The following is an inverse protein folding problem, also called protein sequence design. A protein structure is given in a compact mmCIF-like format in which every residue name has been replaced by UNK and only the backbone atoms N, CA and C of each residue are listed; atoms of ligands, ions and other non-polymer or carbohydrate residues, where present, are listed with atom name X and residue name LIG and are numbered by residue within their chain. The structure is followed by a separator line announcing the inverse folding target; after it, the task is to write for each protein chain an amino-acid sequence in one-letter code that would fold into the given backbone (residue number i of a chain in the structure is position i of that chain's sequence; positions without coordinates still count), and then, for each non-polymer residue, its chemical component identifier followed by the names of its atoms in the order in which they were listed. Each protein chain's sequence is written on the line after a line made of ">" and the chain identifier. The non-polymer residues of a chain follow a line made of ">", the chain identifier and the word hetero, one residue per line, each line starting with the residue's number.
data_IF_636398377521
#
_entry.id   IF_636398377521
#
_cell.length_a   1.000
_cell.length_b   1.000
_cell.length_c   1.000
_cell.angle_alpha   90.00
_cell.angle_beta   90.00
_cell.angle_gamma   90.00
#
_symmetry.space_group_name_H-M   'P 1'
#
loop_
_entity.id
_entity.type
_entity.pdbx_description
1 polymer ?
#
# COMPACT_ATOMS: atom_id res chain seq x y z
N UNK A 1 -5.57 -24.37 -22.65
CA UNK A 1 -4.58 -23.23 -22.99
C UNK A 1 -4.73 -21.70 -22.53
N UNK A 2 -4.35 -21.37 -21.37
CA UNK A 2 -3.52 -21.22 -21.24
C UNK A 2 -3.39 -20.99 -19.66
N UNK A 3 -2.36 -21.37 -18.76
CA UNK A 3 -1.59 -21.54 -17.54
C UNK A 3 -0.87 -20.08 -17.49
N UNK A 4 -1.68 -19.34 -16.99
CA UNK A 4 -0.37 -18.39 -16.16
C UNK A 4 -0.81 -17.70 -14.48
N UNK A 5 0.82 -18.28 -14.33
CA UNK A 5 1.66 -18.18 -12.86
C UNK A 5 1.03 -17.02 -12.31
N UNK A 6 0.27 -17.37 -11.12
CA UNK A 6 -0.29 -16.23 -10.05
C UNK A 6 0.55 -16.32 -8.60
N UNK A 7 1.54 -15.69 -9.08
CA UNK A 7 2.14 -15.23 -6.97
C UNK A 7 3.73 -14.41 -6.82
N UNK A 8 3.60 -13.31 -8.22
CA UNK A 8 4.37 -11.90 -7.89
C UNK A 8 4.32 -11.11 -8.31
N UNK A 9 2.50 -10.69 -7.55
CA UNK A 9 2.25 -8.79 -7.60
C UNK A 9 1.99 -8.58 -6.08
N UNK A 10 2.43 -8.94 -5.00
CA UNK A 10 1.68 -8.42 -3.76
C UNK A 10 3.46 -7.47 -3.49
N UNK A 11 2.74 -5.80 -3.05
CA UNK A 11 3.14 -4.43 -2.88
C UNK A 11 3.44 -4.10 -3.64
N UNK A 12 2.41 -2.78 -4.06
CA UNK A 12 3.18 -1.44 -4.52
C UNK A 12 1.86 -0.11 -4.21
N UNK A 13 2.52 0.40 -3.54
CA UNK A 13 1.76 1.38 -3.08
C UNK A 13 1.87 1.63 -1.38
N UNK A 14 2.25 2.58 -0.75
CA UNK A 14 2.75 3.92 -1.07
C UNK A 14 3.58 5.30 0.03
N UNK A 15 4.54 5.52 0.52
CA UNK A 15 4.98 6.66 1.26
C UNK A 15 3.94 7.32 1.88
N UNK A 16 4.57 8.08 3.74
CA UNK A 16 5.84 8.70 3.78
C UNK A 16 6.31 8.96 5.25
N UNK A 17 6.98 8.85 6.25
CA UNK A 17 7.94 9.80 6.35
C UNK A 17 9.34 9.26 7.79
N UNK A 18 10.47 10.09 7.19
CA UNK A 18 11.52 10.01 7.90
C UNK A 18 12.07 9.33 9.04
N UNK A 19 13.51 9.39 8.85
CA UNK A 19 14.64 8.89 9.56
C UNK A 19 14.32 8.99 11.01
N UNK A 20 14.44 8.20 11.81
CA UNK A 20 14.42 7.54 12.94
C UNK A 20 14.12 8.75 14.29
N UNK A 21 13.10 9.07 14.16
CA UNK A 21 13.26 9.54 15.80
C UNK A 21 12.21 7.90 16.75
N UNK A 22 12.53 7.53 17.51
CA UNK A 22 12.70 6.18 18.22
C UNK A 22 10.98 6.37 18.57
N UNK A 23 9.59 6.60 17.81
CA UNK A 23 8.45 6.36 18.01
C UNK A 23 7.26 6.48 16.58
N UNK A 24 8.22 6.06 15.79
CA UNK A 24 7.14 5.68 14.57
C UNK A 24 6.00 4.23 15.01
N UNK A 25 4.86 5.05 14.96
CA UNK A 25 4.10 3.99 15.54
C UNK A 25 2.77 3.25 14.21
N UNK A 26 3.73 3.55 13.20
CA UNK A 26 2.60 3.19 11.82
C UNK A 26 2.41 1.57 11.71
N UNK A 27 1.25 1.05 11.56
CA UNK A 27 0.98 -0.14 11.47
C UNK A 27 2.38 -1.76 11.37
N UNK A 28 2.83 -0.90 10.36
CA UNK A 28 4.10 -1.69 9.75
C UNK A 28 5.02 -1.48 10.58
N UNK A 29 5.21 -0.71 11.63
CA UNK A 29 6.59 -0.50 12.26
C UNK A 29 6.36 -1.05 13.38
N UNK A 30 4.97 -0.81 13.85
CA UNK A 30 4.21 -2.10 15.41
C UNK A 30 4.57 -3.43 14.87
N UNK A 31 4.11 -4.09 13.93
CA UNK A 31 4.18 -5.30 13.24
C UNK A 31 5.91 -5.79 13.30
N UNK A 32 6.84 -4.62 12.72
CA UNK A 32 8.33 -4.93 12.88
C UNK A 32 9.02 -5.02 14.22
N UNK A 33 8.64 -4.33 15.01
CA UNK A 33 9.17 -4.00 16.75
C UNK A 33 8.81 -5.42 17.03
N UNK A 34 7.41 -5.99 16.54
CA UNK A 34 7.30 -7.24 17.38
C UNK A 34 8.00 -8.30 16.76
N UNK A 35 7.68 -8.37 15.54
CA UNK A 35 8.37 -9.40 14.82
C UNK A 35 10.02 -9.65 15.40
N UNK A 36 10.76 -8.12 15.49
CA UNK A 36 11.76 -8.26 16.26
C UNK A 36 12.15 -8.71 17.83
N UNK A 37 11.07 -8.42 18.14
CA UNK A 37 11.13 -8.97 19.61
C UNK A 37 10.65 -10.48 19.87
N UNK A 38 10.23 -10.79 19.30
CA UNK A 38 10.00 -12.54 18.91
C UNK A 38 10.81 -13.25 18.54
N UNK A 39 11.83 -12.84 17.85
CA UNK A 39 12.99 -13.30 16.74
C UNK A 39 13.95 -13.23 17.73
N UNK A 40 14.42 -11.86 18.34
CA UNK A 40 15.40 -12.07 19.42
C UNK A 40 15.24 -12.90 20.52
N UNK A 41 13.97 -13.33 21.28
CA UNK A 41 13.88 -14.09 21.86
C UNK A 41 13.46 -15.66 21.39
N UNK A 42 13.39 -15.61 20.05
CA UNK A 42 13.53 -17.39 19.74
C UNK A 42 15.43 -17.82 19.35
N UNK A 43 16.01 -16.28 19.06
CA UNK A 43 17.31 -16.59 19.03
C UNK A 43 18.06 -16.68 20.78
N UNK A 44 17.74 -16.07 21.41
CA UNK A 44 18.06 -16.30 22.85
C UNK A 44 17.84 -17.92 23.27
N UNK A 45 17.05 -18.49 22.90
CA UNK A 45 16.70 -19.62 23.39
C UNK A 45 16.89 -20.34 22.42
N UNK A 46 17.54 -20.50 21.64
CA UNK A 46 18.07 -21.38 20.02
C UNK A 46 17.10 -22.10 19.44
N UNK A 47 15.59 -21.12 19.18
CA UNK A 47 14.51 -21.87 18.37
C UNK A 47 14.69 -21.14 17.00
N UNK A 48 15.62 -20.62 16.60
CA UNK A 48 15.02 -19.75 15.07
C UNK A 48 14.67 -20.17 14.03
N UNK A 49 13.80 -20.25 13.08
CA UNK A 49 12.87 -21.29 12.80
C UNK A 49 14.13 -21.28 11.77
N UNK A 50 14.33 -20.34 11.02
CA UNK A 50 14.96 -19.94 9.60
C UNK A 50 16.75 -20.38 9.72
N UNK A 51 17.09 -20.89 10.86
CA UNK A 51 18.55 -21.40 10.57
C UNK A 51 18.74 -22.67 9.88
N UNK A 52 17.97 -23.26 9.45
CA UNK A 52 17.93 -25.13 9.24
C UNK A 52 17.56 -25.21 7.91
N UNK A 53 16.51 -24.37 7.39
CA UNK A 53 16.06 -24.90 5.76
C UNK A 53 16.84 -23.92 5.03
N UNK A 54 17.36 -24.87 4.08
CA UNK A 54 18.25 -24.73 3.04
C UNK A 54 17.67 -25.75 2.06
N UNK A 55 17.04 -24.63 0.86
CA UNK A 55 15.73 -25.44 -0.04
C UNK A 55 16.65 -25.39 -0.93
N UNK A 56 16.90 -26.92 -1.80
CA UNK A 56 17.51 -27.04 -2.95
C UNK A 56 16.54 -26.20 -4.15
N UNK A 57 17.19 -25.47 -4.53
CA UNK A 57 16.78 -24.45 -5.57
C UNK A 57 15.71 -25.23 -6.84
N UNK A 58 16.00 -26.56 -6.84
CA UNK A 58 15.01 -27.34 -8.32
C UNK A 58 13.88 -28.17 -7.34
N UNK A 59 13.83 -28.09 -6.49
CA UNK A 59 12.60 -29.10 -5.99
C UNK A 59 11.54 -28.45 -4.69
N UNK A 60 10.65 -28.55 -4.74
CA UNK A 60 9.60 -28.55 -3.33
C UNK A 60 10.16 -29.70 -2.44
N UNK A 61 10.07 -28.82 -1.12
CA UNK A 61 10.56 -29.73 0.03
C UNK A 61 9.59 -29.76 0.82
N UNK A 62 8.95 -30.52 1.75
CA UNK A 62 8.33 -30.39 3.12
C UNK A 62 8.83 -29.69 4.04
N UNK A 63 8.17 -28.81 4.26
CA UNK A 63 8.51 -27.99 5.57
C UNK A 63 8.35 -28.76 7.26
N UNK A 64 9.59 -28.67 7.92
CA UNK A 64 9.39 -29.17 9.46
C UNK A 64 8.48 -28.37 10.09
N UNK A 65 7.77 -28.56 11.19
CA UNK A 65 6.92 -28.28 12.32
C UNK A 65 7.61 -27.62 12.58
N UNK A 66 7.19 -25.95 12.65
CA UNK A 66 7.64 -24.74 12.74
C UNK A 66 8.66 -23.91 12.15
N UNK A 67 8.90 -24.41 11.09
CA UNK A 67 9.99 -23.92 10.07
C UNK A 67 9.42 -22.75 9.61
N UNK A 68 7.62 -22.26 9.62
CA UNK A 68 7.17 -20.97 9.12
C UNK A 68 6.18 -20.71 10.29
N UNK A 69 6.58 -20.24 11.47
CA UNK A 69 5.85 -20.21 12.34
C UNK A 69 4.07 -18.86 12.33
N UNK A 70 4.55 -17.87 11.24
CA UNK A 70 3.73 -17.21 10.73
C UNK A 70 2.62 -17.90 9.91
N UNK A 71 3.11 -18.60 9.09
CA UNK A 71 2.10 -19.13 8.41
C UNK A 71 0.18 -19.34 8.98
N UNK A 72 -0.16 -18.97 8.51
CA UNK A 72 -1.98 -19.52 8.72
C UNK A 72 -2.85 -19.92 7.64
N UNK A 73 -3.78 -20.46 7.74
CA UNK A 73 -4.97 -21.21 7.09
C UNK A 73 -6.27 -19.92 7.18
N UNK A 74 -6.80 -19.60 6.14
CA UNK A 74 -8.15 -19.04 6.20
C UNK A 74 -8.88 -20.34 6.18
N UNK A 75 -10.23 -20.31 6.52
CA UNK A 75 -11.58 -21.35 6.17
C UNK A 75 -12.59 -21.15 6.71
N UNK A 76 -13.28 -21.24 5.84
CA UNK A 76 -15.33 -20.98 6.17
C UNK A 76 -15.61 -21.92 6.56
N UNK A 77 -16.21 -21.56 7.70
CA UNK A 77 -16.80 -22.90 8.75
C UNK A 77 -18.73 -22.86 7.71
N UNK A 78 -18.69 -24.53 7.41
CA UNK A 78 -20.01 -24.88 7.23
C UNK A 78 -19.89 -26.09 7.69
N UNK A 79 -21.63 -25.68 8.60
CA UNK A 79 -22.04 -26.46 9.81
C UNK A 79 -20.88 -26.53 10.67
N UNK A 80 -20.19 -28.04 10.91
CA UNK A 80 -19.27 -28.44 12.27
C UNK A 80 -18.18 -28.47 11.25
N UNK A 81 -17.73 -28.24 9.68
CA UNK A 81 -16.39 -28.35 9.35
C UNK A 81 -16.03 -27.35 8.79
N UNK A 82 -14.64 -27.13 8.54
CA UNK A 82 -14.20 -26.15 8.17
C UNK A 82 -13.38 -26.35 6.85
N UNK A 83 -13.74 -25.72 5.54
CA UNK A 83 -13.11 -25.63 4.58
C UNK A 83 -11.86 -24.67 4.73
N UNK A 84 -10.63 -25.10 4.03
CA UNK A 84 -9.34 -24.31 4.69
C UNK A 84 -9.34 -23.93 3.05
N UNK A 85 -8.83 -22.66 2.82
CA UNK A 85 -9.07 -22.34 1.25
C UNK A 85 -7.85 -21.13 0.87
N UNK A 86 -7.52 -20.84 1.75
CA UNK A 86 -6.30 -19.86 1.59
C UNK A 86 -5.19 -19.68 2.62
N UNK A 87 -4.11 -19.20 2.39
CA UNK A 87 -2.93 -18.87 3.10
C UNK A 87 -3.04 -17.93 3.52
N UNK A 88 -2.23 -17.39 4.72
CA UNK A 88 -1.58 -15.83 5.23
C UNK A 88 -0.81 -15.84 6.20
N UNK A 89 -0.22 -14.88 6.25
CA UNK A 89 0.78 -14.49 7.59
C UNK A 89 0.45 -13.26 8.22
N UNK A 90 0.95 -14.04 9.77
CA UNK A 90 0.47 -13.11 11.11
C UNK A 90 1.47 -12.28 11.49
N UNK A 91 1.01 -10.80 11.24
CA UNK A 91 2.06 -9.72 11.30
C UNK A 91 1.93 -9.16 13.03
N UNK A 92 0.90 -9.54 13.52
CA UNK A 92 0.85 -9.03 15.21
C UNK A 92 -0.20 -9.97 15.78
N UNK A 93 0.14 -10.31 17.51
CA UNK A 93 -0.79 -10.95 18.10
C UNK A 93 -1.99 -10.88 17.55
N UNK A 94 -2.84 -10.24 16.88
CA UNK A 94 -4.42 -9.95 16.53
C UNK A 94 -4.61 -9.80 15.31
N UNK A 95 -3.61 -9.65 14.39
CA UNK A 95 -3.63 -9.11 12.66
C UNK A 95 -2.66 -10.13 11.97
N UNK A 96 -3.55 -10.63 10.75
CA UNK A 96 -2.71 -11.21 10.11
C UNK A 96 -3.25 -10.96 8.81
N UNK A 97 -2.11 -10.68 7.89
CA UNK A 97 -2.14 -10.39 6.46
C UNK A 97 -2.57 -11.21 5.61
N UNK A 98 -2.88 -10.95 4.56
CA UNK A 98 -3.69 -11.95 3.15
C UNK A 98 -4.16 -11.19 2.27
N UNK A 99 -4.23 -12.06 0.47
CA UNK A 99 -5.11 -11.61 -0.12
C UNK A 99 -6.39 -11.13 -0.07
N UNK A 100 -6.50 -9.80 -1.09
CA UNK A 100 -7.98 -9.13 -1.01
C UNK A 100 -8.65 -10.58 -1.61
N UNK A 101 -8.61 -11.11 -2.49
CA UNK A 101 -9.15 -11.99 -3.26
C UNK A 101 -9.67 -13.42 -2.21
N UNK A 102 -8.78 -13.62 -1.34
CA UNK A 102 -8.87 -14.89 -0.17
C UNK A 102 -10.24 -14.28 0.70
N UNK A 103 -10.38 -12.92 0.80
CA UNK A 103 -11.55 -12.36 1.98
C UNK A 103 -12.74 -12.46 0.85
N UNK A 104 -13.18 -12.79 -0.20
CA UNK A 104 -14.30 -12.15 -1.41
C UNK A 104 -14.51 -13.70 -2.15
N UNK A 105 -14.91 -14.84 -1.88
CA UNK A 105 -15.62 -15.38 -2.40
C UNK A 105 -16.52 -15.09 -3.00
N UNK A 106 -16.26 -15.24 -4.49
CA UNK A 106 -17.43 -15.77 -5.14
C UNK A 106 -18.70 -16.33 -5.22
N UNK A 107 -19.42 -15.56 -5.82
CA UNK A 107 -21.06 -15.42 -5.50
C UNK A 107 -21.46 -15.87 -4.15
N UNK A 108 -21.54 -15.59 -3.24
CA UNK A 108 -21.85 -15.49 -1.93
C UNK A 108 -21.56 -14.47 -1.20
N UNK A 109 -22.50 -13.11 -0.18
CA UNK A 109 -21.63 -12.48 0.89
C UNK A 109 -21.52 -13.40 1.88
N UNK A 110 -19.53 -12.60 2.17
CA UNK A 110 -18.65 -13.63 2.85
C UNK A 110 -19.41 -13.06 4.41
N UNK A 111 -19.69 -13.71 5.22
CA UNK A 111 -20.23 -13.58 6.68
C UNK A 111 -18.80 -13.72 7.90
N UNK A 112 -18.73 -12.76 7.76
CA UNK A 112 -17.41 -12.78 8.80
C UNK A 112 -16.98 -13.52 9.92
N UNK A 113 -18.30 -13.98 10.83
CA UNK A 113 -18.61 -15.03 11.49
C UNK A 113 -18.72 -16.51 11.04
N UNK A 114 -18.81 -16.74 9.95
CA UNK A 114 -18.53 -18.20 9.36
C UNK A 114 -16.73 -18.08 8.82
N UNK A 115 -16.03 -17.37 9.27
CA UNK A 115 -14.38 -17.09 8.87
C UNK A 115 -13.73 -17.65 10.41
N UNK A 116 -12.74 -18.59 9.95
CA UNK A 116 -11.92 -19.29 10.89
C UNK A 116 -10.36 -19.10 10.40
N UNK A 117 -9.31 -18.78 11.14
CA UNK A 117 -8.29 -18.18 11.18
C UNK A 117 -7.32 -19.78 12.13
N UNK A 118 -6.45 -20.33 11.52
CA UNK A 118 -5.88 -21.41 11.98
C UNK A 118 -4.29 -21.17 11.84
N UNK A 119 -3.65 -21.13 12.76
CA UNK A 119 -2.19 -21.50 12.87
C UNK A 119 -1.61 -22.64 13.40
N UNK A 120 -0.14 -22.53 13.54
CA UNK A 120 0.27 -23.89 14.05
C UNK A 120 0.10 -25.06 13.36
N UNK A 121 0.34 -24.86 12.18
CA UNK A 121 -0.12 -26.48 11.75
C UNK A 121 0.65 -26.51 10.46
N UNK A 122 1.30 -27.70 10.28
CA UNK A 122 2.64 -27.98 9.00
C UNK A 122 2.00 -29.22 8.14
N UNK A 123 1.49 -30.42 9.12
CA UNK A 123 0.93 -31.76 8.80
C UNK A 123 -0.84 -31.30 9.19
N UNK A 124 -1.39 -31.75 7.69
CA UNK A 124 -3.00 -31.45 8.50
C UNK A 124 -3.78 -32.47 9.59
N UNK A 125 -2.64 -33.50 9.75
CA UNK A 125 -3.15 -34.91 10.27
C UNK A 125 -2.91 -34.42 12.09
N UNK A 126 -1.75 -33.83 12.05
CA UNK A 126 -1.54 -33.36 13.51
C UNK A 126 -1.75 -31.85 13.96
N UNK A 127 -3.01 -31.52 14.94
CA UNK A 127 -3.04 -30.36 14.94
C UNK A 127 -3.01 -29.92 16.39
N UNK A 128 -1.98 -30.85 17.16
CA UNK A 128 -1.45 -30.17 18.35
C UNK A 128 -0.98 -29.06 18.98
N UNK A 129 -0.79 -28.81 17.98
CA UNK A 129 0.04 -27.10 18.12
C UNK A 129 -1.21 -26.10 17.47
N UNK A 130 -2.16 -26.24 16.55
CA UNK A 130 -3.28 -25.56 16.04
C UNK A 130 -3.84 -24.49 17.05
N UNK A 131 -3.73 -23.57 16.81
CA UNK A 131 -4.68 -22.31 17.23
C UNK A 131 -5.53 -21.62 16.07
N UNK A 132 -6.63 -22.17 16.64
CA UNK A 132 -7.97 -21.68 15.84
C UNK A 132 -8.31 -20.63 16.87
N UNK A 133 -8.49 -19.66 15.30
CA UNK A 133 -9.72 -18.19 16.40
C UNK A 133 -10.30 -17.56 15.03
N UNK A 134 -11.72 -16.94 15.85
CA UNK A 134 -12.33 -16.25 15.12
C UNK A 134 -12.16 -14.91 14.61
N UNK A 135 -12.89 -14.62 13.42
CA UNK A 135 -12.18 -13.47 12.72
C UNK A 135 -13.42 -12.18 13.33
N UNK A 136 -12.70 -10.84 13.90
CA UNK A 136 -13.73 -10.17 14.06
C UNK A 136 -13.99 -8.92 12.98
N UNK A 137 -12.94 -8.95 12.69
CA UNK A 137 -13.27 -7.76 11.22
C UNK A 137 -12.25 -7.84 10.17
N UNK A 138 -12.08 -7.66 9.15
CA UNK A 138 -11.09 -7.90 7.75
C UNK A 138 -11.42 -6.67 7.15
N UNK A 139 -10.04 -5.92 7.25
CA UNK A 139 -9.59 -4.80 6.52
C UNK A 139 -9.02 -4.76 4.93
N UNK A 140 -9.92 -4.70 4.10
CA UNK A 140 -9.20 -4.19 2.36
C UNK A 140 -8.74 -3.24 1.80
N UNK A 141 -7.76 -3.37 1.76
CA UNK A 141 -7.11 -2.10 0.83
C UNK A 141 -8.09 -1.14 0.30
N UNK A 142 -8.06 0.06 0.58
CA UNK A 142 -9.18 1.14 -0.13
C UNK A 142 -8.87 1.02 -1.40
N UNK A 143 -7.81 1.01 -1.84
CA UNK A 143 -8.04 0.67 -3.81
C UNK A 143 -8.18 -0.90 -4.07
N UNK A 144 -8.81 -1.49 -3.80
CA UNK A 144 -9.37 -2.84 -4.03
C UNK A 144 -10.74 -2.38 -4.87
N UNK A 145 -10.48 -2.79 -6.09
CA UNK A 145 -11.26 -3.29 -7.46
C UNK A 145 -11.93 -4.58 -7.43
N UNK A 146 -12.96 -4.49 -7.09
CA UNK A 146 -13.64 -6.36 -7.69
C UNK A 146 -14.16 -6.25 -9.23
N UNK A 147 -13.60 -7.53 -10.02
CA UNK A 147 -12.58 -8.38 -9.89
C UNK A 147 -11.51 -7.58 -9.43
N UNK A 148 -10.71 -8.08 -8.87
CA UNK A 148 -9.12 -7.88 -8.06
C UNK A 148 -8.05 -8.72 -9.08
N UNK A 149 -7.72 -6.82 -9.11
CA UNK A 149 -6.62 -6.56 -10.52
C UNK A 149 -5.55 -6.48 -9.44
N UNK A 150 -5.51 -5.32 -9.01
CA UNK A 150 -3.96 -4.33 -8.34
C UNK A 150 -4.70 -4.33 -7.14
N UNK A 151 -3.67 -4.18 -5.87
CA UNK A 151 -3.75 -4.33 -4.76
C UNK A 151 -4.44 -4.93 -3.58
N UNK A 152 -4.07 -6.36 -3.88
CA UNK A 152 -4.83 -7.53 -3.56
C UNK A 152 -4.23 -7.98 -1.85
N UNK A 153 -4.52 -6.96 -1.59
CA UNK A 153 -4.11 -7.03 0.05
C UNK A 153 -5.37 -6.95 0.96
N UNK A 154 -5.16 -7.83 2.10
CA UNK A 154 -6.25 -7.38 3.00
C UNK A 154 -5.61 -7.54 4.55
N UNK A 155 -6.15 -7.12 5.60
CA UNK A 155 -5.84 -7.55 7.25
C UNK A 155 -7.07 -7.90 7.81
N UNK A 156 -6.92 -9.10 8.41
CA UNK A 156 -7.56 -10.06 9.44
C UNK A 156 -7.48 -9.75 10.80
N UNK A 157 -8.47 -8.89 11.40
CA UNK A 157 -8.62 -8.86 12.91
C UNK A 157 -8.93 -10.44 13.65
N UNK A 158 -8.16 -10.96 14.18
CA UNK A 158 -8.75 -12.31 15.11
C UNK A 158 -9.48 -11.60 16.35
N UNK A 159 -10.15 -12.48 16.86
CA UNK A 159 -10.93 -12.06 18.22
C UNK A 159 -10.24 -12.43 19.64
N UNK A 160 -9.45 -13.33 19.39
CA UNK A 160 -8.12 -13.69 20.59
C UNK A 160 -7.05 -13.59 20.35
N UNK A 161 -6.19 -13.26 20.94
CA UNK A 161 -4.92 -13.08 20.43
C UNK A 161 -4.12 -14.21 20.10
N UNK A 162 -2.90 -14.56 19.04
CA UNK A 162 -1.89 -15.43 19.20
C UNK A 162 -1.92 -15.54 20.09
N UNK A 163 -1.13 -17.15 21.06
CA UNK A 163 -0.22 -17.20 21.54
C UNK A 163 0.95 -17.90 20.96
N UNK A 164 2.26 -16.91 21.02
CA UNK A 164 3.29 -16.62 19.95
C UNK A 164 4.27 -18.05 21.17
N UNK A 165 5.03 -18.69 20.28
CA UNK A 165 5.77 -19.75 20.66
C UNK A 165 6.76 -20.40 18.95
N UNK A 166 6.86 -21.79 19.56
CA UNK A 166 7.62 -21.99 18.54
C UNK A 166 7.29 -22.30 17.00
N UNK A 167 5.89 -22.68 16.90
CA UNK A 167 5.08 -23.19 15.98
C UNK A 167 4.17 -21.72 15.30
N UNK A 168 3.76 -20.92 16.44
CA UNK A 168 3.17 -19.96 15.91
C UNK A 168 3.73 -18.55 16.29
N UNK A 169 3.87 -17.71 15.66
CA UNK A 169 4.95 -16.13 15.56
C UNK A 169 4.57 -15.36 14.48
N UNK A 170 4.99 -14.43 14.66
CA UNK A 170 4.96 -12.97 13.24
C UNK A 170 6.02 -13.35 12.34
N UNK A 171 5.82 -12.75 11.03
CA UNK A 171 6.79 -12.01 10.14
C UNK A 171 7.30 -11.15 10.28
N UNK A 172 8.23 -10.73 9.68
CA UNK A 172 8.90 -9.56 9.67
C UNK A 172 8.75 -8.72 8.39
N UNK A 173 7.80 -7.80 8.54
CA UNK A 173 7.58 -6.92 6.96
C UNK A 173 8.60 -6.06 6.91
N UNK A 174 8.41 -6.51 5.42
CA UNK A 174 9.87 -5.58 4.87
C UNK A 174 9.01 -4.16 4.40
N UNK A 175 9.66 -3.26 5.27
CA UNK A 175 8.60 -1.56 4.65
C UNK A 175 9.91 -0.81 4.05
N UNK A 176 11.33 -1.37 3.56
CA UNK A 176 11.84 -0.23 2.73
C UNK A 176 11.46 -0.20 1.75
N UNK A 177 11.35 0.96 0.62
CA UNK A 177 10.99 1.26 0.10
C UNK A 177 11.58 0.81 -1.44
N UNK A 178 13.06 0.27 -1.44
CA UNK A 178 13.78 -0.22 -2.12
C UNK A 178 13.62 -1.50 -2.35
N UNK A 179 13.10 -2.37 -3.23
CA UNK A 179 12.56 -4.26 -3.14
C UNK A 179 14.20 -4.59 -2.25
N UNK A 180 13.70 -5.43 -2.25
CA UNK A 180 14.61 -6.63 -1.57
C UNK A 180 15.90 -7.12 -2.86
N UNK A 181 16.73 -7.15 -2.96
CA UNK A 181 17.59 -7.94 -3.84
C UNK A 181 18.14 -9.14 -3.22
N UNK A 182 16.97 -10.01 -3.63
CA UNK A 182 17.17 -11.49 -2.93
C UNK A 182 16.64 -12.44 -3.60
N UNK A 183 16.66 -13.48 -3.22
CA UNK A 183 15.49 -14.55 -3.94
C UNK A 183 14.88 -14.86 -2.58
N UNK A 184 13.46 -14.56 -2.88
CA UNK A 184 12.24 -15.30 -2.27
C UNK A 184 11.58 -16.75 -1.48
N UNK A 185 11.78 -16.88 -0.80
CA UNK A 185 10.94 -18.32 -0.51
C UNK A 185 9.66 -18.07 -0.62
N UNK A 186 8.99 -19.49 -1.15
CA UNK A 186 7.47 -19.61 -1.05
C UNK A 186 7.12 -20.88 -0.44
N UNK A 187 6.07 -20.43 0.70
CA UNK A 187 5.76 -21.24 1.49
C UNK A 187 4.01 -21.46 1.31
N UNK A 188 3.41 -22.46 1.06
CA UNK A 188 2.24 -22.90 0.82
C UNK A 188 1.76 -24.02 1.29
N UNK A 189 0.45 -24.16 1.57
CA UNK A 189 -0.51 -25.90 1.95
C UNK A 189 -0.52 -26.62 0.04
N UNK A 190 -0.38 -27.60 0.56
CA UNK A 190 -1.08 -28.00 -0.77
C UNK A 190 -1.21 -29.47 -0.51
N UNK A 191 -2.41 -30.23 -1.18
CA UNK A 191 -3.40 -31.69 -0.60
C UNK A 191 -2.44 -32.20 -1.96
N UNK A 192 -1.49 -31.80 -2.94
CA UNK A 192 -0.97 -32.53 -3.65
C UNK A 192 0.31 -33.28 -3.61
N UNK A 193 0.83 -34.50 -3.73
CA UNK A 193 2.41 -34.87 -3.71
C UNK A 193 3.10 -34.44 -4.37
N UNK A 194 4.32 -34.30 -3.52
CA UNK A 194 5.53 -33.91 -4.13
C UNK A 194 5.72 -34.13 -5.66
N UNK A 195 5.30 -35.22 -6.33
CA UNK A 195 5.97 -35.49 -7.47
C UNK A 195 4.80 -34.39 -8.31
N UNK A 196 3.73 -34.42 -7.84
CA UNK A 196 2.96 -33.41 -8.84
C UNK A 196 3.45 -31.98 -8.87
N UNK A 197 4.61 -31.64 -8.12
CA UNK A 197 5.39 -30.08 -8.44
C UNK A 197 6.35 -30.92 -9.54
N UNK A 198 6.60 -29.65 -10.74
CA UNK A 198 7.35 -30.43 -11.75
C UNK A 198 8.78 -29.60 -11.01
N UNK A 199 9.93 -31.08 -11.26
CA UNK A 199 11.10 -31.03 -11.30
C UNK A 199 11.31 -29.69 -11.34
N UNK A 200 11.77 -28.53 -10.41
CA UNK A 200 11.87 -27.16 -11.36
C UNK A 200 12.36 -26.34 -12.49
N UNK A 201 11.41 -26.36 -13.17
CA UNK A 201 11.96 -25.58 -14.49
C UNK A 201 12.84 -24.62 -14.21
N UNK A 202 13.81 -24.86 -13.94
CA UNK A 202 15.22 -24.08 -14.10
C UNK A 202 14.42 -22.64 -14.60
N UNK A 203 13.86 -21.71 -13.62
CA UNK A 203 14.10 -20.24 -13.58
C UNK A 203 15.46 -19.90 -13.70
N UNK A 204 16.56 -20.61 -14.59
CA UNK A 204 17.00 -19.24 -15.56
C UNK A 204 15.36 -18.76 -15.84
N UNK A 205 15.24 -17.67 -15.54
CA UNK A 205 15.28 -16.52 -16.62
C UNK A 205 15.86 -16.92 -17.35
N UNK A 206 15.33 -17.41 -18.00
CA UNK A 206 15.39 -17.13 -20.31
C UNK A 206 14.93 -15.98 -19.79
N UNK A 207 16.32 -14.83 -20.19
CA UNK A 207 15.88 -13.81 -20.97
C UNK A 207 15.35 -14.01 -22.47
N UNK A 208 13.83 -14.33 -22.03
CA UNK A 208 13.13 -14.13 -23.26
C UNK A 208 13.76 -12.98 -24.62
N UNK A 209 14.67 -13.06 -25.19
CA UNK A 209 14.63 -11.93 -26.59
C UNK A 209 13.18 -11.71 -26.21
N UNK A 210 12.71 -10.67 -25.74
CA UNK A 210 12.26 -9.26 -25.58
C UNK A 210 12.64 -8.35 -26.44
N UNK A 211 12.27 -8.89 -28.02
CA UNK A 211 13.03 -7.83 -28.86
C UNK A 211 12.66 -6.30 -28.10
N UNK A 212 13.26 -5.76 -27.22
CA UNK A 212 13.58 -4.39 -27.05
C UNK A 212 12.54 -3.55 -26.76
N UNK A 213 11.07 -3.55 -26.28
CA UNK A 213 10.79 -2.45 -25.70
C UNK A 213 11.62 -1.56 -24.86
N UNK A 214 11.48 -0.51 -24.89
CA UNK A 214 12.97 0.14 -24.43
C UNK A 214 11.88 2.04 -24.28
N UNK A 215 11.93 2.84 -23.21
CA UNK A 215 11.37 4.07 -23.22
C UNK A 215 12.66 4.95 -23.43
N UNK A 216 12.39 6.13 -23.66
CA UNK A 216 13.43 7.13 -23.84
C UNK A 216 13.11 8.40 -23.41
N UNK A 217 14.31 8.52 -22.72
CA UNK A 217 14.20 9.54 -21.12
C UNK A 217 13.55 10.69 -21.95
N UNK A 218 12.44 11.44 -20.88
CA UNK A 218 12.14 12.96 -21.12
C UNK A 218 13.33 14.09 -21.30
N UNK A 219 12.73 15.38 -21.79
CA UNK A 219 13.48 16.59 -21.41
C UNK A 219 13.54 16.77 -20.09
N UNK A 220 14.66 17.17 -19.06
CA UNK A 220 14.48 18.27 -18.17
C UNK A 220 13.49 18.92 -17.50
N UNK A 221 12.65 18.90 -16.65
CA UNK A 221 11.64 19.38 -16.23
C UNK A 221 11.54 21.09 -16.09
N UNK A 222 10.87 21.78 -16.36
CA UNK A 222 11.31 23.28 -16.55
C UNK A 222 11.10 23.72 -14.99
N UNK A 223 11.80 24.12 -14.31
CA UNK A 223 11.69 24.64 -12.89
C UNK A 223 11.72 23.31 -12.06
N UNK A 224 12.12 21.73 -12.17
CA UNK A 224 12.58 20.86 -11.82
C UNK A 224 13.89 20.09 -12.79
N UNK A 225 14.21 18.81 -11.95
CA UNK A 225 14.73 17.84 -12.08
C UNK A 225 14.32 16.40 -12.72
N UNK A 226 15.04 15.24 -13.11
CA UNK A 226 14.63 13.86 -13.08
C UNK A 226 15.85 13.11 -12.30
N UNK A 227 15.45 12.32 -12.11
CA UNK A 227 16.82 11.13 -11.77
C UNK A 227 16.22 9.71 -12.15
N UNK A 228 17.31 9.12 -12.55
CA UNK A 228 16.58 7.37 -12.53
C UNK A 228 17.90 6.59 -11.48
N UNK A 229 17.30 5.87 -11.11
CA UNK A 229 18.07 5.37 -9.67
C UNK A 229 18.74 4.15 -9.68
N UNK A 230 19.27 4.32 -11.10
CA UNK A 230 20.66 2.80 -11.26
C UNK A 230 21.05 3.00 -12.36
N UNK A 231 21.16 4.51 -12.85
CA UNK A 231 22.61 4.64 -14.06
C UNK A 231 22.73 6.20 -13.94
N UNK A 232 23.73 6.60 -14.33
CA UNK A 232 24.23 7.93 -15.02
C UNK A 232 23.72 7.84 -16.37
N UNK A 233 22.41 8.46 -16.94
CA UNK A 233 21.52 8.82 -17.95
C UNK A 233 21.55 10.15 -18.32
N UNK A 234 21.53 10.47 -19.25
CA UNK A 234 21.13 11.85 -20.38
C UNK A 234 19.46 11.91 -20.91
N UNK A 235 18.74 12.64 -20.97
CA UNK A 235 17.61 13.09 -22.04
C UNK A 235 17.84 12.26 -23.10
N UNK A 236 16.61 11.83 -23.42
CA UNK A 236 16.92 10.62 -25.03
C UNK A 236 17.51 9.61 -24.75
N UNK A 237 17.90 9.57 -23.42
CA UNK A 237 18.89 7.40 -23.35
C UNK A 237 17.65 6.86 -23.23
N UNK A 238 18.10 6.08 -24.09
CA UNK A 238 16.51 4.33 -23.64
C UNK A 238 17.20 3.49 -22.83
N UNK A 239 16.21 3.28 -21.96
CA UNK A 239 16.28 2.96 -20.30
C UNK A 239 15.67 1.57 -20.73
N UNK A 240 15.61 0.65 -19.95
CA UNK A 240 15.04 -0.64 -20.16
C UNK A 240 13.49 -1.10 -19.12
N UNK A 241 12.38 -1.26 -19.65
CA UNK A 241 11.42 -1.89 -19.18
C UNK A 241 11.60 -2.08 -17.23
N UNK A 242 10.61 -1.09 -16.81
CA UNK A 242 10.59 -1.21 -15.27
C UNK A 242 11.95 -0.42 -14.93
N UNK A 243 12.56 0.47 -15.41
CA UNK A 243 13.05 1.74 -15.11
C UNK A 243 12.14 2.74 -14.28
N UNK A 244 12.49 3.38 -12.84
CA UNK A 244 11.71 3.73 -12.41
C UNK A 244 12.09 5.10 -12.66
N UNK A 245 11.89 6.45 -13.20
CA UNK A 245 12.29 8.08 -12.90
C UNK A 245 11.58 8.52 -11.47
N UNK A 246 12.62 9.43 -10.86
CA UNK A 246 11.79 10.31 -9.74
C UNK A 246 11.88 11.95 -10.51
N UNK A 247 10.80 12.19 -10.34
CA UNK A 247 10.58 14.08 -10.63
C UNK A 247 11.01 14.77 -9.48
N UNK A 248 11.38 15.98 -9.63
CA UNK A 248 11.95 16.95 -8.15
C UNK A 248 12.00 17.92 -8.63
N UNK A 249 10.62 18.77 -7.76
CA UNK A 249 11.27 20.18 -8.42
C UNK A 249 11.91 21.24 -7.48
N UNK A 250 12.06 22.54 -8.01
CA UNK A 250 12.78 23.40 -7.39
C UNK A 250 12.27 24.12 -6.27
N UNK A 251 12.64 24.23 -5.36
CA UNK A 251 12.17 25.44 -4.31
C UNK A 251 10.92 26.46 -5.04
N UNK A 252 9.85 26.01 -4.07
CA UNK A 252 8.52 26.94 -4.56
C UNK A 252 7.83 26.71 -5.59
N UNK A 253 8.08 25.79 -6.16
CA UNK A 253 7.27 24.90 -7.46
C UNK A 253 6.85 23.35 -6.52
N UNK A 254 6.15 22.95 -7.34
CA UNK A 254 5.29 21.57 -6.78
C UNK A 254 5.15 20.55 -7.89
N UNK A 255 5.03 19.37 -7.58
CA UNK A 255 4.33 18.09 -9.20
C UNK A 255 3.00 18.41 -9.19
N UNK A 256 2.82 18.60 -10.45
CA UNK A 256 1.24 18.69 -10.63
C UNK A 256 1.12 17.70 -12.03
N UNK A 257 0.51 16.49 -12.29
CA UNK A 257 -0.53 15.90 -10.73
C UNK A 257 0.83 15.16 -9.53
N UNK A 258 0.78 15.08 -8.27
CA UNK A 258 1.54 14.60 -7.13
C UNK A 258 1.58 13.59 -7.24
N UNK A 259 2.86 13.23 -8.78
CA UNK A 259 3.02 11.71 -8.91
C UNK A 259 4.75 11.93 -9.04
N UNK A 260 5.40 11.90 -7.98
CA UNK A 260 6.77 11.46 -8.57
C UNK A 260 7.35 10.70 -8.75
N UNK A 261 6.69 9.77 -9.29
CA UNK A 261 7.59 8.52 -9.99
C UNK A 261 6.92 7.88 -11.09
N UNK A 262 7.83 7.45 -12.28
CA UNK A 262 7.02 6.96 -13.40
C UNK A 262 7.63 5.91 -13.87
N UNK A 263 6.84 4.44 -14.28
CA UNK A 263 7.77 3.08 -14.46
C UNK A 263 7.97 3.30 -15.89
N UNK A 264 8.77 3.12 -16.47
CA UNK A 264 8.88 2.34 -18.37
C UNK A 264 8.07 1.45 -18.64
N UNK A 265 6.81 1.35 -18.50
CA UNK A 265 5.62 -0.04 -18.79
C UNK A 265 6.27 -0.63 -20.57
N UNK A 266 6.76 0.23 -21.50
CA UNK A 266 7.11 0.27 -22.75
C UNK A 266 6.84 0.90 -23.83
N UNK A 267 6.07 2.07 -23.51
CA UNK A 267 5.50 3.11 -23.82
C UNK A 267 5.29 4.41 -23.26
N UNK A 268 6.21 4.98 -23.05
CA UNK A 268 6.10 6.72 -22.42
C UNK A 268 5.07 7.43 -23.33
N UNK A 269 3.81 8.01 -22.88
CA UNK A 269 3.26 8.84 -23.34
C UNK A 269 3.72 10.26 -23.25
N UNK A 270 4.30 11.22 -23.62
CA UNK A 270 4.62 12.16 -23.42
C UNK A 270 4.27 13.82 -22.24
N UNK A 271 2.57 13.28 -22.78
CA UNK A 271 1.53 14.05 -22.00
C UNK A 271 1.18 13.81 -20.37
N UNK A 272 1.79 12.27 -20.06
CA UNK A 272 1.66 11.57 -18.47
C UNK A 272 2.99 12.51 -17.75
N UNK A 273 3.98 12.87 -18.24
CA UNK A 273 5.05 13.32 -17.53
C UNK A 273 4.07 14.38 -16.31
N UNK A 274 4.81 14.78 -15.17
CA UNK A 274 4.20 15.83 -14.16
C UNK A 274 5.25 16.85 -14.60
N UNK A 275 4.31 18.37 -14.69
CA UNK A 275 5.18 19.42 -14.55
C UNK A 275 4.92 20.04 -12.89
N UNK A 276 6.37 21.07 -13.34
CA UNK A 276 6.29 21.75 -11.70
C UNK A 276 5.27 23.12 -11.93
N UNK A 277 4.79 23.13 -10.95
CA UNK A 277 3.61 24.40 -10.88
C UNK A 277 4.40 24.99 -10.18
N UNK A 278 4.04 26.35 -9.91
CA UNK A 278 4.68 27.67 -8.54
C UNK A 278 3.30 26.94 -7.64
N UNK A 279 3.67 27.33 -6.44
CA UNK A 279 3.14 26.74 -5.17
C UNK A 279 2.21 28.34 -4.84
N UNK A 280 1.27 28.40 -4.21
CA UNK A 280 0.33 29.41 -3.99
C UNK A 280 0.61 30.06 -2.07
N UNK A 281 0.58 30.99 -1.72
CA UNK A 281 0.43 31.05 -0.35
C UNK A 281 -0.60 29.72 0.14
N UNK A 282 -0.30 29.64 1.02
CA UNK A 282 -1.10 28.26 1.72
C UNK A 282 -2.43 29.33 2.59
N UNK A 283 -3.11 28.56 2.51
CA UNK A 283 -4.62 28.59 3.14
C UNK A 283 -5.42 27.61 3.58
N UNK A 284 -5.91 28.26 5.22
CA UNK A 284 -6.79 27.59 5.85
C UNK A 284 -8.30 27.55 6.32
N UNK A 285 -8.86 26.77 6.26
CA UNK A 285 -10.54 26.81 7.31
C UNK A 285 -9.89 27.38 8.64
N UNK A 286 -10.94 27.98 9.18
CA UNK A 286 -11.22 29.09 10.51
C UNK A 286 -12.57 28.85 10.90
N UNK A 287 -12.56 29.33 12.06
CA UNK A 287 -13.76 28.53 12.49
C UNK A 287 -14.66 29.80 11.86
N UNK A 288 -14.73 30.38 11.59
CA UNK A 288 -16.40 31.30 10.74
C UNK A 288 -15.95 31.35 9.55
N UNK A 289 -14.68 30.68 8.78
CA UNK A 289 -14.56 30.17 7.16
C UNK A 289 -14.06 28.63 7.37
N UNK A 290 -15.02 28.21 6.32
CA UNK A 290 -14.73 27.15 5.51
C UNK A 290 -14.04 27.19 4.29
N UNK A 291 -13.12 26.23 3.82
CA UNK A 291 -12.00 26.42 2.65
C UNK A 291 -12.23 25.68 1.81
N UNK A 292 -12.68 25.80 0.39
CA UNK A 292 -12.94 24.13 -0.84
C UNK A 292 -12.16 24.77 -1.65
N UNK A 293 -10.80 23.38 -2.20
CA UNK A 293 -9.92 24.14 -3.13
C UNK A 293 -9.81 22.84 -4.52
N UNK A 294 -10.48 23.14 -5.53
CA UNK A 294 -9.99 22.76 -6.83
C UNK A 294 -8.90 22.82 -7.71
N UNK A 295 -8.76 21.90 -8.55
CA UNK A 295 -7.89 22.10 -9.42
C UNK A 295 -7.84 22.40 -10.45
N UNK A 296 -7.04 22.69 -11.77
CA UNK A 296 -7.59 23.04 -13.04
C UNK A 296 -8.21 22.36 -13.78
N UNK A 297 -8.79 20.87 -12.84
CA UNK A 297 -9.64 19.75 -13.64
C UNK A 297 -10.97 19.80 -13.02
N UNK A 298 -11.29 20.19 -11.58
CA UNK A 298 -11.92 20.64 -10.91
C UNK A 298 -11.77 19.00 -10.08
N UNK A 299 -10.89 18.47 -9.47
CA UNK A 299 -10.38 17.61 -8.68
C UNK A 299 -10.24 18.52 -7.07
N UNK A 300 -10.78 17.75 -6.24
CA UNK A 300 -10.67 18.38 -4.84
C UNK A 300 -9.57 18.41 -4.62
N UNK A 301 -8.48 19.18 -3.85
CA UNK A 301 -7.03 19.41 -3.74
C UNK A 301 -7.27 20.24 -2.45
N UNK A 302 -6.28 20.06 -1.38
CA UNK A 302 -6.00 20.86 -0.53
C UNK A 302 -5.08 21.88 -0.45
N UNK A 303 -6.04 22.93 0.42
CA UNK A 303 -6.06 24.55 -0.42
C UNK A 303 -4.72 24.71 0.16
N UNK A 304 -4.36 24.14 1.37
CA UNK A 304 -2.61 24.77 1.89
C UNK A 304 -1.17 23.67 0.31
N UNK A 305 -1.97 22.77 -0.48
CA UNK A 305 -1.26 22.49 -1.06
C UNK A 305 -1.66 22.95 -2.61
N UNK A 306 -2.27 24.18 -2.49
CA UNK A 306 -2.60 24.85 -3.93
C UNK A 306 -1.38 25.48 -5.06
N UNK A 307 -1.98 24.97 -5.75
CA UNK A 307 -0.92 25.12 -7.44
C UNK A 307 -1.01 25.88 -8.36
N UNK A 308 -0.66 26.85 -8.98
CA UNK A 308 -0.92 27.23 -10.12
C UNK A 308 -2.14 26.89 -10.90
N UNK A 309 -3.27 28.00 -10.93
CA UNK A 309 -4.19 27.14 -12.08
C UNK A 309 -5.55 27.08 -10.71
N UNK A 310 -4.84 26.68 -9.25
CA UNK A 310 -6.13 26.44 -8.49
C UNK A 310 -7.23 27.53 -8.10
N UNK A 311 -8.36 26.99 -8.17
CA UNK A 311 -9.82 28.16 -7.59
C UNK A 311 -10.15 26.92 -6.38
N UNK A 312 -10.07 28.44 -5.37
CA UNK A 312 -10.56 28.25 -3.61
C UNK A 312 -11.75 28.92 -3.36
N UNK A 313 -12.50 28.22 -3.30
CA UNK A 313 -13.76 28.90 -2.75
C UNK A 313 -13.60 28.79 -1.17
N UNK A 314 -14.29 30.52 -0.99
CA UNK A 314 -14.65 30.74 0.75
C UNK A 314 -15.87 30.40 1.34
N UNK A 315 -16.16 29.62 2.31
CA UNK A 315 -18.08 29.43 2.47
C UNK A 315 -17.74 30.10 4.11
N UNK A 316 -18.52 30.97 4.46
CA UNK A 316 -18.73 31.61 5.61
C UNK A 316 -19.62 30.63 6.63
N UNK A 317 -19.02 30.36 8.19
CA UNK A 317 -19.71 29.65 8.64
C UNK A 317 -21.66 30.09 8.94
N UNK A 318 -22.71 29.49 9.80
CA UNK A 318 -23.74 29.96 10.10
C UNK A 318 -23.61 31.09 10.91
N UNK A 319 -24.01 32.33 10.42
CA UNK A 319 -24.82 33.88 10.63
C UNK A 319 -23.64 34.54 10.36
N UNK A 320 -23.01 34.07 9.43
CA UNK A 320 -21.41 34.95 9.02
C UNK A 320 -21.86 34.88 7.43
N UNK A 321 -21.79 36.01 6.26
CA UNK A 321 -21.72 36.63 5.23
C UNK A 321 -20.42 37.19 4.50
N UNK A 322 -20.56 37.36 3.59
CA UNK A 322 -19.26 38.26 2.61
C UNK A 322 -19.96 39.31 2.24
N UNK A 323 -19.81 40.75 2.90
CA UNK A 323 -20.09 41.48 2.52
C UNK A 323 -20.15 42.03 0.79
N UNK A 324 -20.85 42.93 0.95
CA UNK A 324 -21.55 43.42 -0.54
C UNK A 324 -20.39 43.64 -1.85
N UNK A 325 -20.23 43.12 -2.64
CA UNK A 325 -19.20 43.30 -3.51
C UNK A 325 -17.77 42.64 -2.92
N UNK A 326 -17.93 42.27 -2.20
CA UNK A 326 -16.49 40.92 -1.76
C UNK A 326 -16.69 39.56 -2.51
N UNK A 327 -14.96 38.93 -3.17
CA UNK A 327 -15.51 37.85 -3.80
C UNK A 327 -15.25 36.87 -2.89
N UNK A 328 -16.20 35.42 -3.20
CA UNK A 328 -15.80 34.42 -2.60
C UNK A 328 -15.22 33.18 -3.23
N UNK A 329 -14.59 33.81 -4.29
CA UNK A 329 -13.95 32.36 -4.86
C UNK A 329 -12.22 33.19 -5.37
N UNK A 330 -11.26 32.48 -5.12
CA UNK A 330 -9.81 33.25 -5.43
C UNK A 330 -9.14 32.32 -6.18
N UNK A 331 -8.15 32.56 -7.25
CA UNK A 331 -7.56 31.91 -8.36
C UNK A 331 -6.23 31.82 -8.38
N UNK A 332 -5.48 31.06 -8.35
CA UNK A 332 -3.68 30.83 -8.09
C UNK A 332 -3.22 31.08 -9.08
N UNK A 333 -2.82 32.57 -9.80
CA UNK A 333 -1.86 32.75 -10.73
C UNK A 333 -0.68 32.86 -10.42
N UNK A 334 0.10 32.13 -11.03
CA UNK A 334 1.73 32.95 -11.31
C UNK A 334 1.96 32.55 -9.39
N UNK A 335 1.66 31.78 -8.91
CA UNK A 335 1.78 31.29 -6.90
C UNK A 335 1.27 32.74 -6.24
N UNK A 336 0.64 33.11 -7.21
CA UNK A 336 -0.37 34.43 -6.32
C UNK A 336 -1.59 34.64 -6.41
N UNK A 337 -2.61 34.45 -5.41
CA UNK A 337 -3.87 34.75 -5.03
C UNK A 337 -4.38 35.77 -5.73
N UNK A 338 -5.25 35.87 -6.46
CA UNK A 338 -5.74 37.40 -7.36
C UNK A 338 -6.32 38.16 -6.82
N UNK A 339 -6.76 37.60 -5.64
CA UNK A 339 -7.78 38.62 -4.63
C UNK A 339 -7.47 38.92 -3.15
N UNK A 340 -7.38 39.53 -2.51
CA UNK A 340 -7.37 39.69 -0.97
C UNK A 340 -8.11 38.62 -0.54
N UNK A 341 -7.89 37.89 0.90
CA UNK A 341 -8.92 37.45 1.59
C UNK A 341 -10.27 37.39 1.90
N UNK A 342 -11.25 37.10 1.50
CA UNK A 342 -12.17 37.52 1.99
C UNK A 342 -12.83 37.76 3.38
N UNK A 343 -13.23 38.72 3.96
CA UNK A 343 -13.61 38.46 5.97
C UNK A 343 -15.45 38.00 5.78
N UNK A 344 -15.30 37.36 6.29
CA UNK A 344 -16.94 37.05 6.90
C UNK A 344 -17.20 37.28 8.13
N UNK A 345 -18.63 38.00 8.08
CA UNK A 345 -18.68 39.65 8.62
C UNK A 345 -20.31 38.67 9.54
N UNK A 346 -20.45 38.82 10.74
CA UNK A 346 -22.07 38.75 11.23
C UNK A 346 -22.81 39.32 10.60
N UNK A 347 -23.88 38.69 9.87
CA UNK A 347 -24.79 38.31 9.13
C UNK A 347 -25.79 39.80 10.13
N UNK A 348 -26.25 41.14 9.32
CA UNK A 348 -27.24 41.78 9.72
C UNK A 348 -28.67 41.59 9.74
N UNK A 349 -29.01 39.98 8.93
CA UNK A 349 -30.30 39.88 8.63
C UNK A 349 -30.90 39.31 10.51
N UNK A 350 -30.42 38.81 11.16
CA UNK A 350 -31.04 38.68 12.19
C UNK A 350 -30.86 39.90 13.85
N UNK A 351 -31.04 41.30 13.76
CA UNK A 351 -31.64 42.23 14.58
C UNK A 351 -33.24 41.83 15.08
N UNK A 352 -33.89 40.91 14.42
CA UNK A 352 -35.16 41.18 14.72
C UNK A 352 -36.10 39.14 14.68
N UNK A 353 -36.30 38.82 15.41
CA UNK A 353 -37.20 38.84 16.86
C UNK A 353 -36.84 37.82 17.98
N UNK A 354 -36.21 38.38 18.98
CA UNK A 354 -36.47 37.33 20.39
C UNK A 354 -38.01 37.46 20.50
N UNK A 355 -39.23 36.77 20.25
CA UNK A 355 -40.26 36.58 20.83
C UNK A 355 -40.14 35.64 22.06
#
# INVERSE_FOLDING_TARGET
>A
MYTANFLVWLLFFYLNLKKGHSHDLSPGAIANAMCKIYTDNAKKNNICPLSKFKPSISRAVFAESGDFPHMIQLGYQIDDNTEWICSGSIISKNYVLIAAHCTSSRQRGVNVTQLRVRAGVTDQKDLSNAQIRNVESIKLHSKVEIPVKYNDIALIKVKEDFIFNKFVGPVCLYTNEKNPDGKGLQTGLSTATLESFPNSTTFTIRKRRQNSLKCTLPPQLENGRWVVTEADVNPDDLVDINTIIRFECHKGYQLYPNNPLLLCDGSWDETTFPICQKKCPPLYSTTTTTLTCKDIHNGAVPCDEAVDGTSLTYICSAYYEIPPGGRNTLYCYDGVWNFPKPICEPSKRNEFEFC
#
